data_IF_213439014186
#
_entry.id   IF_213439014186
#
_cell.length_a   1.000
_cell.length_b   1.000
_cell.length_c   1.000
_cell.angle_alpha   90.00
_cell.angle_beta   90.00
_cell.angle_gamma   90.00
#
_symmetry.space_group_name_H-M   'P 1'
#
loop_
_entity.id
_entity.type
_entity.pdbx_description
1 polymer ?
#
# COMPACT_ATOMS: atom_id res chain seq x y z
N UNK A 1 24.19 -8.91 -35.89
CA UNK A 1 22.99 -9.01 -35.69
C UNK A 1 21.94 -8.59 -34.56
N UNK A 2 21.93 -7.31 -33.96
CA UNK A 2 21.57 -6.94 -33.09
C UNK A 2 20.27 -5.66 -32.95
N UNK A 3 19.18 -5.70 -34.58
CA UNK A 3 18.94 -5.00 -35.25
C UNK A 3 17.76 -5.58 -35.53
N UNK A 4 16.86 -6.75 -35.31
CA UNK A 4 15.81 -7.49 -35.89
C UNK A 4 14.63 -7.79 -35.18
N UNK A 5 15.85 -7.54 -33.48
CA UNK A 5 14.83 -8.09 -32.17
C UNK A 5 14.03 -6.92 -31.84
N UNK A 6 14.36 -5.93 -32.22
CA UNK A 6 13.16 -4.57 -31.81
C UNK A 6 11.96 -3.92 -32.49
N UNK A 7 12.05 -4.94 -33.54
CA UNK A 7 10.66 -4.23 -34.40
C UNK A 7 9.62 -5.08 -33.80
N UNK A 8 9.72 -6.60 -33.54
CA UNK A 8 8.83 -7.90 -33.32
C UNK A 8 8.20 -7.23 -31.97
N UNK A 9 8.61 -6.29 -30.93
CA UNK A 9 7.57 -6.26 -30.00
C UNK A 9 7.31 -5.09 -30.21
N UNK A 10 7.21 -4.03 -31.19
CA UNK A 10 6.60 -2.63 -31.61
C UNK A 10 5.05 -3.26 -32.28
N UNK A 11 5.49 -4.77 -32.94
CA UNK A 11 4.32 -4.76 -33.42
C UNK A 11 3.02 -5.69 -32.44
N UNK A 12 3.95 -6.71 -31.98
CA UNK A 12 2.96 -7.28 -30.95
C UNK A 12 1.96 -6.24 -29.84
N UNK A 13 1.86 -4.97 -29.94
CA UNK A 13 1.64 -4.23 -28.55
C UNK A 13 0.55 -3.34 -29.20
N UNK A 14 1.15 -3.32 -30.57
CA UNK A 14 0.31 -2.52 -31.76
C UNK A 14 -0.90 -3.54 -32.37
N UNK A 15 -0.94 -4.55 -31.89
CA UNK A 15 -1.97 -5.70 -32.84
C UNK A 15 -3.35 -6.02 -31.91
N UNK A 16 -2.85 -5.81 -30.45
CA UNK A 16 -3.69 -5.58 -28.74
C UNK A 16 -4.49 -4.55 -28.59
N UNK A 17 -4.43 -2.76 -29.39
CA UNK A 17 -4.80 -2.26 -29.33
C UNK A 17 -6.46 -1.82 -30.45
N UNK A 18 -6.21 -2.87 -31.21
CA UNK A 18 -6.88 -2.94 -32.16
C UNK A 18 -8.37 -3.91 -32.66
N UNK A 19 -8.67 -4.58 -31.68
CA UNK A 19 -9.74 -5.29 -31.08
C UNK A 19 -10.89 -4.95 -30.24
N UNK A 20 -11.35 -3.52 -30.40
CA UNK A 20 -12.78 -3.33 -29.23
C UNK A 20 -13.18 -1.45 -30.08
N UNK A 21 -13.60 -1.58 -30.90
CA UNK A 21 -14.50 -0.86 -31.69
C UNK A 21 -15.64 -1.42 -32.44
N UNK A 22 -16.85 -2.07 -31.26
CA UNK A 22 -17.87 -2.54 -31.97
C UNK A 22 -19.16 -1.40 -31.76
N UNK A 23 -19.06 -1.13 -32.61
CA UNK A 23 -20.54 0.32 -32.38
C UNK A 23 -21.63 -0.43 -31.86
N UNK A 24 -22.17 0.15 -30.53
CA UNK A 24 -23.65 -0.05 -30.11
C UNK A 24 -24.90 0.26 -31.08
N UNK A 25 -25.34 -0.21 -31.24
CA UNK A 25 -26.86 -0.18 -32.01
C UNK A 25 -27.74 0.65 -30.88
N UNK A 26 -27.74 1.97 -31.31
CA UNK A 26 -28.96 2.64 -30.33
C UNK A 26 -30.29 1.58 -30.38
N UNK A 27 -30.79 0.88 -29.30
CA UNK A 27 -32.10 0.99 -29.88
C UNK A 27 -33.39 0.99 -29.46
N UNK A 28 -33.66 1.82 -29.96
CA UNK A 28 -35.05 2.47 -29.60
C UNK A 28 -35.76 1.73 -28.92
N UNK A 29 -36.24 2.00 -27.29
CA UNK A 29 -37.38 1.29 -27.32
C UNK A 29 -38.67 2.14 -27.02
N UNK A 30 -39.06 0.98 -27.94
CA UNK A 30 -40.99 1.78 -27.72
C UNK A 30 -41.65 1.56 -26.46
N UNK A 31 -41.73 2.06 -26.09
CA UNK A 31 -42.73 1.67 -24.14
C UNK A 31 -44.20 0.99 -24.54
N UNK A 32 -43.15 -0.53 -24.39
CA UNK A 32 -44.95 -1.28 -24.07
C UNK A 32 -44.80 -1.31 -22.25
N UNK A 33 -46.03 -1.43 -21.79
CA UNK A 33 -45.46 -1.44 -20.32
C UNK A 33 -45.89 -3.16 -20.08
N UNK A 34 -44.75 -3.67 -19.48
CA UNK A 34 -44.06 -4.65 -18.90
C UNK A 34 -43.54 -3.98 -17.43
N UNK A 35 -44.22 -3.92 -16.25
CA UNK A 35 -43.83 -4.42 -15.41
C UNK A 35 -42.72 -4.72 -15.13
N UNK A 36 -41.66 -4.66 -15.15
CA UNK A 36 -40.42 -5.36 -14.78
C UNK A 36 -40.59 -5.88 -13.07
N UNK A 37 -40.27 -6.40 -12.57
CA UNK A 37 -40.37 -6.98 -11.10
C UNK A 37 -38.72 -6.60 -11.01
N UNK A 38 -38.33 -5.56 -10.21
CA UNK A 38 -36.86 -5.72 -9.46
C UNK A 38 -36.80 -6.79 -9.04
N UNK A 39 -35.56 -7.39 -9.09
CA UNK A 39 -35.25 -8.52 -8.38
C UNK A 39 -34.85 -8.20 -6.94
N UNK A 40 -34.93 -8.40 -5.90
CA UNK A 40 -34.42 -7.72 -4.83
C UNK A 40 -33.01 -7.74 -4.20
N UNK A 41 -32.59 -6.73 -4.25
CA UNK A 41 -31.08 -6.57 -4.05
C UNK A 41 -31.09 -6.44 -3.04
N UNK A 42 -29.98 -8.06 -2.51
CA UNK A 42 -29.83 -7.71 -1.25
C UNK A 42 -28.45 -6.76 -1.29
N UNK A 43 -28.34 -5.80 -0.81
CA UNK A 43 -27.19 -5.19 0.00
C UNK A 43 -26.61 -5.92 1.36
N UNK A 44 -25.40 -7.08 0.66
CA UNK A 44 -25.17 -7.59 1.66
C UNK A 44 -23.89 -6.58 2.65
N UNK A 45 -24.51 -5.44 3.12
CA UNK A 45 -23.17 -4.08 4.12
C UNK A 45 -22.65 -4.76 4.50
N UNK A 46 -21.57 -4.57 4.67
CA UNK A 46 -19.98 -5.48 4.93
C UNK A 46 -20.16 -4.63 6.65
N UNK A 47 -20.30 -5.39 7.49
CA UNK A 47 -20.52 -3.98 8.59
C UNK A 47 -18.65 -3.18 9.07
N UNK A 48 -18.72 -2.20 8.29
CA UNK A 48 -17.75 -1.69 8.91
C UNK A 48 -17.18 -1.36 10.51
N UNK A 49 -16.29 -1.58 10.69
CA UNK A 49 -16.47 -1.55 12.79
C UNK A 49 -17.40 -0.30 13.14
N UNK A 50 -18.41 -0.45 13.81
CA UNK A 50 -19.46 0.65 14.40
C UNK A 50 -18.76 1.71 14.62
N UNK A 51 -18.49 2.81 13.79
CA UNK A 51 -17.74 3.87 14.82
C UNK A 51 -18.24 4.56 16.22
N UNK A 52 -19.45 3.94 16.10
CA UNK A 52 -20.73 4.40 17.58
C UNK A 52 -20.56 3.53 18.76
N UNK A 53 -20.18 2.11 18.65
CA UNK A 53 -20.05 0.76 19.76
C UNK A 53 -18.76 0.88 20.53
N UNK A 54 -17.69 1.55 19.77
CA UNK A 54 -15.99 1.78 19.65
C UNK A 54 -16.07 1.91 21.16
N UNK A 55 -15.51 1.39 22.30
CA UNK A 55 -14.88 2.51 23.51
C UNK A 55 -13.55 3.36 23.42
N UNK A 56 -13.27 2.92 22.08
CA UNK A 56 -11.81 3.81 21.66
C UNK A 56 -12.12 4.28 20.51
N UNK A 57 -11.44 5.96 20.36
CA UNK A 57 -11.45 6.26 19.03
C UNK A 57 -11.22 5.87 17.60
N UNK A 58 -11.56 4.85 16.85
CA UNK A 58 -11.06 4.57 15.28
C UNK A 58 -11.93 5.74 14.70
N UNK A 59 -10.31 5.93 13.71
CA UNK A 59 -10.91 6.53 12.45
C UNK A 59 -10.69 5.36 11.10
N UNK A 60 -11.30 5.65 10.59
CA UNK A 60 -11.66 4.87 8.91
C UNK A 60 -11.78 5.21 8.01
N UNK A 61 -10.85 5.14 7.15
CA UNK A 61 -11.14 5.16 5.64
C UNK A 61 -11.49 4.29 5.05
N UNK A 62 -12.39 4.01 4.17
CA UNK A 62 -13.12 2.53 3.12
C UNK A 62 -12.25 3.07 1.76
N UNK A 63 -11.96 2.46 1.22
CA UNK A 63 -11.45 2.50 -0.80
C UNK A 63 -13.09 3.59 -0.99
N UNK A 64 -14.26 2.92 -0.50
CA UNK A 64 -15.03 4.14 -1.06
C UNK A 64 -14.49 5.58 -0.42
N UNK A 65 -14.41 5.78 0.28
CA UNK A 65 -13.72 7.48 1.07
C UNK A 65 -12.47 7.95 0.16
N UNK A 66 -11.36 6.43 -0.04
CA UNK A 66 -10.34 7.46 -0.45
C UNK A 66 -10.62 7.15 -2.23
N UNK A 67 -11.76 6.91 -2.95
CA UNK A 67 -11.85 7.23 -4.39
C UNK A 67 -12.33 8.51 -4.20
N UNK A 68 -13.44 8.99 -3.61
CA UNK A 68 -14.52 9.80 -3.71
C UNK A 68 -13.69 11.37 -2.98
N UNK A 69 -13.20 11.11 -2.05
CA UNK A 69 -12.02 12.17 -1.46
C UNK A 69 -10.30 12.34 -2.34
N UNK A 70 -10.46 11.91 -3.63
CA UNK A 70 -9.38 12.13 -4.85
C UNK A 70 -7.97 12.09 -4.31
N UNK A 71 -7.98 11.15 -2.61
CA UNK A 71 -6.86 10.70 -2.33
C UNK A 71 -5.40 10.10 -2.54
N UNK A 72 -4.82 10.62 -3.01
CA UNK A 72 -4.17 9.50 -4.32
C UNK A 72 -2.44 8.77 -3.69
N UNK A 73 -2.16 8.93 -2.08
CA UNK A 73 -0.77 8.79 -1.53
C UNK A 73 -1.56 8.53 -0.28
N UNK A 74 -0.75 7.03 0.53
CA UNK A 74 -0.99 6.38 1.84
C UNK A 74 -1.09 7.99 2.61
N UNK A 75 0.21 8.80 2.35
CA UNK A 75 0.15 10.07 3.41
C UNK A 75 -0.93 10.88 3.59
N UNK A 76 -1.55 11.43 2.25
CA UNK A 76 -2.60 11.93 2.33
C UNK A 76 -3.78 11.31 2.92
N UNK A 77 -3.86 10.41 2.81
CA UNK A 77 -4.85 9.16 3.86
C UNK A 77 -4.98 9.68 5.21
N UNK A 78 -3.70 9.49 5.59
CA UNK A 78 -3.24 9.63 7.11
C UNK A 78 -3.70 10.98 7.39
N UNK A 79 -3.20 12.08 6.90
CA UNK A 79 -3.52 12.97 7.20
C UNK A 79 -4.88 13.73 7.48
N UNK A 80 -5.96 12.76 7.15
CA UNK A 80 -7.30 12.31 7.26
C UNK A 80 -7.35 12.16 8.85
N UNK A 81 -6.49 11.78 9.27
CA UNK A 81 -6.74 11.20 10.59
C UNK A 81 -7.18 12.38 11.76
N UNK A 82 -7.61 12.65 12.43
CA UNK A 82 -7.16 13.53 13.55
C UNK A 82 -6.37 12.99 14.83
N UNK A 83 -5.50 13.84 14.99
CA UNK A 83 -4.51 13.43 15.76
C UNK A 83 -2.77 12.46 15.22
N UNK A 84 -3.47 12.10 13.83
CA UNK A 84 -2.02 11.61 13.06
C UNK A 84 -1.11 12.89 12.30
N UNK A 85 0.26 13.25 12.67
CA UNK A 85 1.56 13.74 11.85
C UNK A 85 1.83 13.03 11.75
N UNK A 86 1.60 13.45 9.83
CA UNK A 86 2.66 12.54 9.18
C UNK A 86 3.72 14.00 8.64
N UNK A 87 4.90 13.25 9.00
CA UNK A 87 6.36 14.01 8.80
C UNK A 87 6.47 13.36 6.78
N UNK A 88 6.51 14.70 5.92
CA UNK A 88 7.01 14.29 4.59
C UNK A 88 8.62 14.89 4.26
N UNK A 89 9.52 13.86 4.08
CA UNK A 89 10.60 14.24 3.99
C UNK A 89 11.31 14.94 2.26
N UNK A 90 10.06 15.19 1.69
CA UNK A 90 10.13 15.31 0.33
C UNK A 90 9.52 14.75 -0.60
N UNK A 91 8.87 15.55 -1.94
CA UNK A 91 8.14 14.81 -2.99
C UNK A 91 7.68 13.12 -3.33
N UNK A 92 7.40 12.65 -4.12
CA UNK A 92 7.20 11.49 -4.33
C UNK A 92 7.82 10.72 -3.82
N UNK A 93 9.05 10.73 -4.00
CA UNK A 93 10.06 9.86 -3.57
C UNK A 93 10.87 10.17 -1.89
N UNK A 94 10.28 10.89 -1.46
CA UNK A 94 10.55 11.19 -0.06
C UNK A 94 10.11 10.08 1.09
N UNK A 95 10.90 10.13 2.19
CA UNK A 95 10.30 9.19 3.41
C UNK A 95 9.06 9.91 3.90
N UNK A 96 8.14 8.85 4.19
CA UNK A 96 6.77 9.39 4.49
C UNK A 96 6.68 8.52 6.17
N UNK A 97 6.97 9.28 7.34
CA UNK A 97 6.43 8.54 8.66
C UNK A 97 5.31 9.03 9.53
N UNK A 98 4.59 8.47 10.25
CA UNK A 98 3.80 8.81 10.60
C UNK A 98 3.54 8.99 12.68
N UNK A 99 3.25 10.00 13.00
CA UNK A 99 3.22 9.66 14.52
C UNK A 99 2.11 10.06 15.13
N UNK A 100 1.15 9.60 16.01
CA UNK A 100 0.08 9.42 16.98
C UNK A 100 0.43 10.47 17.77
N UNK A 101 -0.76 11.56 18.00
CA UNK A 101 -0.17 12.52 19.03
C UNK A 101 1.13 13.31 19.38
N UNK A 102 1.62 12.92 18.44
CA UNK A 102 3.33 13.84 18.26
C UNK A 102 4.35 12.87 19.14
N UNK A 103 3.99 11.87 19.86
CA UNK A 103 4.74 10.84 20.47
C UNK A 103 5.57 10.04 20.00
N UNK A 104 5.86 10.55 18.25
CA UNK A 104 6.97 10.44 17.56
C UNK A 104 6.47 8.68 16.89
N UNK A 105 7.43 8.74 15.58
CA UNK A 105 7.26 7.73 14.60
C UNK A 105 8.10 6.29 15.14
N UNK A 106 8.55 5.78 15.56
CA UNK A 106 9.07 4.65 16.10
C UNK A 106 8.08 4.25 17.20
N UNK A 107 7.30 5.18 17.86
CA UNK A 107 6.02 4.73 19.00
C UNK A 107 4.50 4.35 18.09
N UNK A 108 4.50 4.62 16.65
CA UNK A 108 3.02 4.45 16.04
C UNK A 108 3.27 2.96 15.09
N UNK A 109 2.91 2.00 15.91
CA UNK A 109 2.96 0.63 15.28
C UNK A 109 1.95 1.01 13.69
N UNK A 110 2.62 -0.14 12.43
CA UNK A 110 1.87 0.35 11.49
C UNK A 110 1.68 -1.81 11.56
N UNK A 111 0.16 -1.42 11.30
CA UNK A 111 -0.03 -2.96 10.80
C UNK A 111 -0.41 -3.26 9.38
N UNK A 112 0.05 -4.03 8.93
CA UNK A 112 -0.34 -4.54 7.51
C UNK A 112 -0.92 -6.05 7.50
N UNK A 113 -2.11 -5.89 7.03
CA UNK A 113 -3.13 -7.42 7.29
C UNK A 113 -3.15 -7.75 8.30
N UNK A 114 -3.53 -7.11 9.35
CA UNK A 114 -3.08 -7.76 10.92
C UNK A 114 -1.90 -7.92 11.68
N UNK A 115 -0.52 -8.09 10.27
CA UNK A 115 0.95 -8.22 11.12
C UNK A 115 1.85 -6.84 11.15
N UNK A 116 2.67 -6.63 12.07
CA UNK A 116 3.16 -5.26 12.51
C UNK A 116 4.29 -5.33 11.34
N UNK A 117 4.48 -4.55 10.79
CA UNK A 117 5.57 -3.83 9.89
C UNK A 117 6.66 -3.28 10.87
N UNK A 118 8.21 -4.08 10.29
CA UNK A 118 8.68 -3.59 11.65
C UNK A 118 9.94 -2.90 10.43
N UNK A 119 11.00 -1.94 11.13
CA UNK A 119 12.25 -1.41 10.57
C UNK A 119 13.15 -1.46 11.35
N UNK A 120 13.96 -2.17 12.05
CA UNK A 120 15.03 -2.26 13.26
C UNK A 120 16.20 -1.56 12.76
N UNK A 121 16.12 -0.69 11.28
CA UNK A 121 17.51 0.07 10.96
C UNK A 121 17.21 1.55 11.90
N UNK A 122 16.11 2.03 11.36
CA UNK A 122 15.53 3.55 11.67
C UNK A 122 14.36 3.59 12.80
N UNK A 123 14.10 2.37 13.16
CA UNK A 123 12.71 2.45 13.64
C UNK A 123 11.14 2.89 13.56
N UNK A 124 11.40 3.80 12.46
CA UNK A 124 10.01 4.30 11.58
C UNK A 124 9.82 3.59 10.63
N UNK A 125 8.51 3.55 10.21
CA UNK A 125 8.33 2.82 8.78
C UNK A 125 7.67 4.03 7.66
N UNK A 126 8.11 3.81 6.99
CA UNK A 126 8.18 4.44 5.67
C UNK A 126 6.15 4.26 5.33
N UNK A 127 5.20 5.13 5.64
CA UNK A 127 4.76 4.11 5.07
C UNK A 127 3.76 4.95 3.59
N UNK A 128 4.69 5.30 3.03
CA UNK A 128 5.03 5.57 1.43
C UNK A 128 4.99 4.20 0.07
N UNK A 129 6.04 4.24 0.92
CA UNK A 129 5.83 2.01 0.37
C UNK A 129 4.60 1.37 -0.27
N UNK A 130 3.39 1.53 0.64
CA UNK A 130 2.40 1.11 0.60
C UNK A 130 1.16 1.76 -0.52
N UNK A 131 1.19 0.55 -1.31
CA UNK A 131 -0.13 1.97 -2.01
C UNK A 131 -1.84 1.31 -1.88
N UNK A 132 -2.50 2.62 -2.00
CA UNK A 132 -3.68 2.68 -1.63
C UNK A 132 -4.45 1.98 -2.75
N UNK A 133 -3.77 1.67 -3.86
CA UNK A 133 -4.78 1.09 -4.83
C UNK A 133 -5.20 -0.46 -4.38
N UNK A 134 -4.65 -1.36 -3.39
CA UNK A 134 -4.43 -2.58 -2.46
C UNK A 134 -5.49 -2.39 -1.30
N UNK A 135 -6.18 -1.36 -0.95
CA UNK A 135 -6.51 -0.59 0.43
C UNK A 135 -7.71 -1.05 0.35
N UNK A 136 -8.25 -1.86 1.77
CA UNK A 136 -9.44 -2.20 1.86
C UNK A 136 -10.36 -1.02 2.47
N UNK A 137 -9.44 -0.85 3.50
CA UNK A 137 -9.73 -0.41 4.29
C UNK A 137 -8.28 0.30 5.35
N UNK A 138 -8.22 1.89 5.68
CA UNK A 138 -7.32 2.65 5.91
C UNK A 138 -7.91 2.61 7.85
N UNK A 139 -7.52 1.96 8.64
CA UNK A 139 -7.77 2.62 10.18
C UNK A 139 -6.79 3.20 11.33
N UNK A 140 -7.01 3.97 11.51
CA UNK A 140 -6.22 4.42 12.71
C UNK A 140 -6.23 4.24 13.98
N UNK A 141 -6.18 3.37 15.18
CA UNK A 141 -6.74 3.34 16.41
C UNK A 141 -5.65 3.83 17.52
N UNK A 142 -5.98 4.60 18.12
CA UNK A 142 -5.48 5.39 19.18
C UNK A 142 -5.73 5.10 20.99
N UNK A 143 -4.87 4.16 21.39
CA UNK A 143 -5.03 3.83 22.22
C UNK A 143 -5.15 2.51 22.12
N UNK A 144 -6.36 1.57 23.51
CA UNK A 144 -6.45 -0.01 23.34
C UNK A 144 -7.14 -0.63 21.74
N UNK A 145 -6.90 -1.55 21.24
CA UNK A 145 -7.79 -1.42 20.15
C UNK A 145 -8.70 -2.71 20.13
N UNK A 146 -9.78 -2.66 19.93
CA UNK A 146 -11.12 -3.48 19.72
C UNK A 146 -10.74 -4.75 19.69
N UNK A 147 -10.36 -4.85 18.20
CA UNK A 147 -9.43 -6.78 18.20
C UNK A 147 -8.35 -7.46 19.40
N UNK A 148 -8.95 -8.06 20.52
CA UNK A 148 -8.62 -8.60 21.49
C UNK A 148 -7.22 -9.89 21.10
N UNK A 149 -7.80 -10.08 19.60
CA UNK A 149 -6.50 -11.02 18.94
C UNK A 149 -5.40 -10.19 18.65
N UNK A 150 -5.37 -8.74 19.09
CA UNK A 150 -4.13 -8.30 18.39
C UNK A 150 -2.69 -8.76 18.82
N UNK A 151 -1.60 -9.13 18.19
CA UNK A 151 -0.47 -9.23 18.72
C UNK A 151 0.04 -8.24 20.28
N UNK A 152 0.63 -8.50 21.20
CA UNK A 152 1.12 -7.59 22.50
C UNK A 152 2.26 -6.62 21.63
N UNK A 153 2.64 -6.45 20.61
CA UNK A 153 3.48 -5.56 19.97
C UNK A 153 2.79 -4.14 19.61
N UNK A 154 1.11 -4.76 19.02
CA UNK A 154 0.35 -3.50 18.68
C UNK A 154 -0.30 -2.58 20.10
N UNK A 155 -0.35 -3.88 20.81
CA UNK A 155 -0.97 -3.37 22.38
C UNK A 155 0.18 -2.09 23.25
N UNK A 156 1.72 -2.40 23.04
CA UNK A 156 3.09 -1.30 23.19
C UNK A 156 3.19 -0.82 22.66
N UNK A 157 2.07 0.07 21.52
CA UNK A 157 2.26 0.97 20.76
C UNK A 157 1.22 2.40 21.14
N UNK A 158 1.41 3.43 21.03
CA UNK A 158 0.59 5.09 21.19
C UNK A 158 -0.48 4.92 20.30
N UNK A 159 -0.29 4.07 19.36
CA UNK A 159 -1.26 4.24 17.90
C UNK A 159 -0.96 3.12 16.79
N UNK A 160 -1.65 2.42 16.13
CA UNK A 160 -1.61 1.35 15.55
C UNK A 160 -2.82 1.67 14.11
N UNK A 161 -1.42 2.32 13.08
CA UNK A 161 -2.23 2.51 11.80
C UNK A 161 -2.12 1.09 11.09
N UNK A 162 -3.66 0.63 10.80
CA UNK A 162 -3.94 -0.61 9.94
C UNK A 162 -4.27 -0.19 8.92
N UNK A 163 -3.77 -1.47 8.17
CA UNK A 163 -3.83 -1.54 6.17
C UNK A 163 -4.19 -2.60 6.07
N UNK A 164 -5.60 -2.59 5.38
CA UNK A 164 -5.95 -3.83 5.71
C UNK A 164 -6.14 -3.91 3.74
N UNK A 165 -5.38 -5.18 3.09
CA UNK A 165 -5.97 -5.10 1.80
C UNK A 165 -7.27 -5.79 1.40
N UNK A 166 -7.94 -5.70 -0.03
CA UNK A 166 -8.85 -6.08 -0.64
C UNK A 166 -8.84 -7.51 -0.38
N UNK A 167 -9.71 -8.22 0.16
CA UNK A 167 -9.76 -9.94 -0.27
C UNK A 167 -10.66 -9.90 -1.45
N UNK A 168 -10.45 -11.36 -1.70
CA UNK A 168 -11.00 -11.59 -3.17
C UNK A 168 -12.89 -11.46 -2.72
N UNK A 169 -13.48 -10.94 -3.66
CA UNK A 169 -15.13 -11.35 -3.55
C UNK A 169 -15.31 -11.76 -4.73
N UNK A 170 -16.44 -12.58 -5.28
CA UNK A 170 -16.71 -13.04 -6.30
C UNK A 170 -18.09 -12.98 -6.64
N UNK A 171 -18.52 -12.16 -7.41
CA UNK A 171 -19.93 -11.79 -8.13
C UNK A 171 -20.49 -13.08 -8.65
N UNK A 172 -21.84 -13.28 -9.08
CA UNK A 172 -21.91 -14.05 -9.87
C UNK A 172 -21.55 -15.52 -10.96
N UNK A 173 -21.16 -16.66 -9.92
CA UNK A 173 -20.49 -17.33 -9.87
C UNK A 173 -19.35 -17.21 -10.73
N UNK A 174 -18.78 -16.12 -11.11
CA UNK A 174 -16.93 -15.57 -11.55
C UNK A 174 -16.14 -16.62 -10.88
N UNK A 175 -15.21 -16.74 -11.62
CA UNK A 175 -13.97 -18.05 -10.79
C UNK A 175 -12.66 -16.81 -10.94
N UNK A 176 -12.58 -15.61 -11.82
CA UNK A 176 -11.70 -14.52 -11.88
C UNK A 176 -12.07 -13.31 -11.78
N UNK A 177 -11.34 -11.87 -11.54
CA UNK A 177 -11.96 -10.69 -11.58
C UNK A 177 -10.75 -9.89 -11.89
N UNK A 178 -9.97 -9.10 -12.81
CA UNK A 178 -9.51 -8.14 -13.03
C UNK A 178 -9.59 -7.00 -12.73
N UNK A 179 -8.79 -6.09 -11.76
CA UNK A 179 -9.04 -4.38 -11.82
C UNK A 179 -7.74 -3.84 -12.38
N UNK A 180 -7.43 -3.01 -13.51
CA UNK A 180 -6.64 -2.68 -13.82
C UNK A 180 -6.80 -0.82 -13.50
N UNK A 181 -5.47 -0.46 -13.10
CA UNK A 181 -5.62 1.40 -12.94
C UNK A 181 -4.46 1.69 -13.83
N UNK A 182 -4.74 2.92 -14.44
CA UNK A 182 -3.36 3.77 -14.73
C UNK A 182 -3.61 5.14 -14.13
N UNK A 183 -2.57 5.51 -13.04
CA UNK A 183 -2.54 7.33 -12.93
C UNK A 183 -1.21 7.94 -14.01
N UNK A 184 -1.81 9.10 -14.01
CA UNK A 184 -0.38 10.07 -14.62
C UNK A 184 -0.63 11.36 -14.06
N UNK A 185 0.32 12.49 -14.19
CA UNK A 185 0.66 13.35 -13.69
C UNK A 185 1.66 14.33 -14.77
N UNK A 186 1.90 15.12 -13.76
CA UNK A 186 3.20 16.09 -14.20
C UNK A 186 4.58 15.67 -13.75
N UNK A 187 5.61 16.04 -14.04
CA UNK A 187 7.03 15.77 -14.45
C UNK A 187 7.29 14.24 -14.12
N UNK A 188 6.65 13.53 -15.48
CA UNK A 188 6.80 12.21 -15.94
C UNK A 188 5.77 11.31 -14.76
N UNK A 189 5.13 11.62 -14.13
CA UNK A 189 4.52 10.91 -12.95
C UNK A 189 3.79 9.80 -13.95
N UNK A 190 4.03 8.86 -13.61
CA UNK A 190 3.11 7.47 -14.49
C UNK A 190 2.82 5.97 -13.30
N UNK A 191 1.82 6.01 -12.89
CA UNK A 191 1.89 4.56 -12.17
C UNK A 191 0.40 3.55 -12.27
N UNK A 192 0.84 2.52 -12.83
CA UNK A 192 -0.11 1.47 -13.76
C UNK A 192 -0.41 0.79 -12.48
N UNK A 193 -0.88 0.15 -12.18
CA UNK A 193 -1.68 -0.62 -11.20
C UNK A 193 -2.65 -2.31 -11.69
N UNK A 194 -2.32 -3.58 -11.72
CA UNK A 194 -3.07 -4.69 -12.04
C UNK A 194 -3.59 -4.69 -10.77
N UNK A 195 -4.94 -5.82 -10.49
CA UNK A 195 -5.12 -7.00 -9.77
C UNK A 195 -5.95 -7.84 -10.06
N UNK A 196 -5.77 -9.07 -9.77
CA UNK A 196 -6.34 -10.17 -10.58
C UNK A 196 -6.33 -11.04 -8.98
N UNK A 197 -8.05 -11.53 -9.13
CA UNK A 197 -8.32 -12.59 -8.04
C UNK A 197 -8.74 -13.53 -9.08
N UNK A 198 -8.29 -15.02 -8.41
CA UNK A 198 -8.60 -15.81 -8.96
C UNK A 198 -9.32 -17.50 -7.89
N UNK A 199 -10.27 -17.28 -7.93
CA UNK A 199 -10.91 -18.48 -7.32
C UNK A 199 -10.49 -19.95 -7.57
N UNK A 200 -10.08 -20.83 -6.98
CA UNK A 200 -9.13 -22.22 -6.97
C UNK A 200 -9.99 -23.18 -6.27
N UNK A 201 -11.01 -23.23 -6.24
CA UNK A 201 -12.37 -23.95 -5.49
C UNK A 201 -13.23 -23.08 -4.28
N UNK A 202 -13.95 -23.97 -3.81
CA UNK A 202 -15.07 -23.76 -2.88
C UNK A 202 -14.45 -22.92 -1.79
N UNK A 203 -12.95 -23.08 -1.24
CA UNK A 203 -12.57 -22.91 -0.05
C UNK A 203 -11.38 -21.72 -0.02
N UNK A 204 -10.59 -22.12 -1.58
CA UNK A 204 -9.33 -21.66 -1.35
C UNK A 204 -9.14 -20.18 -2.76
N UNK A 205 -8.73 -19.01 -2.43
CA UNK A 205 -8.62 -18.12 -3.41
C UNK A 205 -7.18 -17.36 -3.33
N UNK A 206 -6.68 -16.86 -4.39
CA UNK A 206 -5.94 -16.36 -4.78
C UNK A 206 -6.08 -14.53 -5.08
N UNK A 207 -5.09 -14.01 -4.66
CA UNK A 207 -5.16 -12.04 -5.17
C UNK A 207 -3.48 -12.51 -5.54
N UNK A 208 -3.67 -11.62 -6.70
CA UNK A 208 -2.05 -11.14 -6.95
C UNK A 208 -2.00 -9.34 -7.43
N UNK A 209 -1.36 -8.54 -6.99
CA UNK A 209 -1.57 -7.56 -6.93
C UNK A 209 -0.16 -7.10 -7.72
N UNK A 210 0.22 -6.09 -8.18
CA UNK A 210 1.09 -5.27 -8.63
C UNK A 210 0.76 -3.93 -9.06
N UNK A 211 2.18 -3.21 -8.81
CA UNK A 211 2.35 -1.48 -9.02
C UNK A 211 4.04 -1.59 -9.24
N UNK A 212 3.52 -0.44 -10.13
CA UNK A 212 4.84 0.46 -10.63
C UNK A 212 4.56 1.83 -10.88
N UNK A 213 5.64 2.87 -10.04
CA UNK A 213 5.71 3.69 -10.04
C UNK A 213 6.86 5.09 -10.55
N UNK A 214 6.76 5.75 -11.42
CA UNK A 214 7.91 6.74 -11.77
C UNK A 214 7.44 7.66 -11.91
N UNK A 215 8.32 8.69 -11.26
CA UNK A 215 8.52 10.12 -11.43
C UNK A 215 9.56 10.66 -11.86
N UNK A 216 9.49 11.73 -12.69
CA UNK A 216 10.79 12.33 -13.09
C UNK A 216 11.24 13.79 -11.60
N UNK A 217 10.02 14.35 -10.76
CA UNK A 217 10.30 15.24 -10.25
C UNK A 217 10.76 16.09 -10.23
N UNK A 218 10.97 16.48 -11.55
CA UNK A 218 11.77 17.85 -12.23
C UNK A 218 11.02 19.06 -11.92
N UNK A 219 10.32 19.41 -11.20
CA UNK A 219 9.15 20.64 -11.06
C UNK A 219 10.22 22.08 -11.01
N UNK A 220 9.89 23.07 -11.84
CA UNK A 220 9.89 24.26 -11.58
C UNK A 220 9.74 25.15 -10.39
N UNK A 221 10.82 25.83 -9.24
CA UNK A 221 10.43 26.35 -8.35
C UNK A 221 11.19 28.03 -8.80
N UNK A 222 10.67 28.70 -7.69
CA UNK A 222 11.24 30.03 -7.59
C UNK A 222 12.54 30.16 -5.70
N UNK A 223 13.56 30.77 -6.38
CA UNK A 223 14.48 30.34 -5.40
C UNK A 223 14.38 31.85 -5.02
N UNK A 224 13.89 31.99 -3.79
CA UNK A 224 14.68 33.35 -3.24
C UNK A 224 15.65 33.37 -2.04
N UNK A 225 17.11 34.00 -2.49
CA UNK A 225 17.94 34.01 -1.40
C UNK A 225 18.48 35.50 -1.32
N UNK A 226 17.83 36.63 0.13
CA UNK A 226 18.12 37.49 0.22
C UNK A 226 17.32 39.01 -1.48
N UNK A 227 18.24 39.57 -1.79
CA UNK A 227 18.14 39.88 -3.28
C UNK A 227 18.02 39.06 -4.51
N UNK A 228 18.37 38.41 -4.48
CA UNK A 228 18.31 37.62 -5.49
C UNK A 228 17.31 36.67 -5.95
N UNK A 229 16.76 36.65 -7.02
CA UNK A 229 15.79 35.58 -7.15
C UNK A 229 16.03 34.79 -8.54
N UNK A 230 15.67 33.49 -8.72
CA UNK A 230 15.98 32.72 -9.96
C UNK A 230 14.98 31.77 -10.05
N UNK A 231 14.93 31.61 -10.96
CA UNK A 231 14.01 30.17 -11.41
C UNK A 231 15.02 28.87 -11.98
N UNK A 232 14.59 27.71 -11.09
CA UNK A 232 15.14 26.97 -11.05
C UNK A 232 14.51 25.31 -11.27
N UNK A 233 15.28 24.25 -11.64
CA UNK A 233 14.29 22.86 -11.66
C UNK A 233 14.91 21.99 -10.44
N UNK A 234 13.96 21.31 -9.64
CA UNK A 234 14.22 19.93 -8.74
C UNK A 234 15.31 18.97 -9.86
N UNK A 235 16.30 19.29 -9.21
CA UNK A 235 17.46 18.03 -9.68
C UNK A 235 17.21 16.73 -9.00
N UNK A 236 17.87 15.71 -9.36
CA UNK A 236 18.16 14.24 -8.67
C UNK A 236 16.62 13.94 -7.51
N UNK A 237 15.55 13.83 -8.21
CA UNK A 237 14.23 14.21 -7.72
C UNK A 237 13.62 12.61 -8.46
N UNK A 238 14.21 11.80 -9.23
CA UNK A 238 13.54 10.87 -10.14
C UNK A 238 13.19 9.69 -9.07
N UNK A 239 12.40 8.93 -9.38
CA UNK A 239 12.13 7.66 -8.55
C UNK A 239 11.39 6.79 -9.28
N UNK A 240 11.81 5.44 -9.45
CA UNK A 240 11.04 4.47 -9.82
C UNK A 240 10.86 3.53 -8.79
N UNK A 241 9.63 2.41 -8.41
CA UNK A 241 9.19 1.43 -7.69
C UNK A 241 8.51 0.79 -8.19
N UNK A 242 8.63 -0.43 -7.51
CA UNK A 242 7.81 -1.94 -8.30
C UNK A 242 7.76 -2.48 -7.13
N UNK A 243 6.20 -3.16 -7.19
CA UNK A 243 5.50 -3.38 -5.98
C UNK A 243 4.90 -4.86 -6.49
N UNK A 244 5.08 -6.00 -5.86
CA UNK A 244 4.18 -7.28 -6.20
C UNK A 244 3.52 -8.22 -4.70
N UNK A 245 2.17 -8.45 -4.89
CA UNK A 245 1.68 -8.63 -3.37
C UNK A 245 0.87 -9.59 -4.29
N UNK A 246 1.68 -11.34 -4.28
CA UNK A 246 0.55 -13.05 -4.13
C UNK A 246 0.08 -12.62 -2.97
N UNK A 247 -1.00 -13.26 -2.48
CA UNK A 247 -1.64 -13.73 -1.07
C UNK A 247 -2.39 -14.97 -1.69
N UNK A 248 -2.53 -15.82 -0.82
CA UNK A 248 -3.39 -16.94 -0.55
C UNK A 248 -4.69 -16.60 0.46
N UNK A 249 -6.02 -17.48 -0.51
CA UNK A 249 -6.54 -17.23 1.38
C UNK A 249 -7.22 -19.00 1.40
N UNK A 250 -7.57 -19.21 2.95
CA UNK A 250 -7.72 -20.51 2.38
C UNK A 250 -8.46 -20.47 3.83
N UNK A 251 -9.78 -21.24 3.64
CA UNK A 251 -11.15 -21.07 4.74
C UNK A 251 -11.32 -23.04 5.17
N UNK A 252 -10.74 -23.35 6.19
CA UNK A 252 -10.77 -25.22 6.16
C UNK A 252 -12.44 -25.40 7.15
N UNK A 253 -12.70 -26.72 6.43
CA UNK A 253 -14.09 -27.40 6.61
C UNK A 253 -14.36 -27.04 8.03
N UNK A 254 -13.43 -26.78 9.15
CA UNK A 254 -14.00 -26.31 10.40
C UNK A 254 -13.85 -24.46 10.49
N UNK A 255 -13.70 -23.65 9.94
CA UNK A 255 -14.29 -22.49 9.19
C UNK A 255 -13.01 -21.83 9.95
N UNK A 256 -12.05 -22.43 10.54
CA UNK A 256 -10.40 -21.86 10.62
C UNK A 256 -10.04 -21.08 9.29
N UNK A 257 -9.60 -20.24 9.09
CA UNK A 257 -9.15 -19.01 8.24
C UNK A 257 -7.34 -18.88 7.92
N UNK A 258 -6.88 -19.62 7.31
CA UNK A 258 -5.70 -19.55 6.63
C UNK A 258 -5.33 -18.17 6.00
N UNK A 259 -4.71 -17.50 6.14
CA UNK A 259 -4.06 -16.62 5.03
C UNK A 259 -2.38 -16.40 4.86
N UNK A 260 -1.98 -16.38 3.69
CA UNK A 260 -0.11 -16.88 3.20
C UNK A 260 -0.24 -15.41 2.20
N UNK A 261 0.44 -14.80 2.77
CA UNK A 261 0.99 -13.29 1.65
C UNK A 261 2.16 -13.00 1.87
N UNK A 262 2.90 -13.24 -0.17
CA UNK A 262 4.55 -12.46 0.30
C UNK A 262 3.95 -11.02 -0.33
N UNK A 263 5.36 -10.11 -0.49
CA UNK A 263 5.31 -8.90 -0.52
C UNK A 263 6.49 -8.49 -0.89
N UNK A 264 7.17 -8.23 -2.27
CA UNK A 264 8.07 -7.44 -2.68
C UNK A 264 8.05 -5.95 -2.81
N UNK A 265 9.16 -5.08 -2.77
CA UNK A 265 8.94 -3.85 -2.89
C UNK A 265 10.46 -3.03 -3.31
N UNK A 266 10.70 -3.19 -4.19
CA UNK A 266 11.96 -2.24 -4.86
C UNK A 266 11.50 -0.52 -5.06
N UNK A 267 12.70 0.28 -4.58
CA UNK A 267 12.54 1.47 -5.21
C UNK A 267 14.08 1.93 -5.47
N UNK A 268 14.44 2.90 -6.22
CA UNK A 268 15.18 3.84 -6.71
C UNK A 268 15.36 5.11 -6.65
N UNK A 269 15.75 6.09 -6.28
CA UNK A 269 15.50 7.67 -6.01
C UNK A 269 16.55 8.40 -5.81
N UNK A 270 16.53 9.20 -6.61
CA UNK A 270 17.33 10.38 -6.43
C UNK A 270 17.19 11.30 -4.71
N UNK A 271 18.22 11.75 -4.16
CA UNK A 271 17.89 12.64 -3.07
C UNK A 271 18.49 14.21 -3.51
N UNK A 272 16.98 14.93 -3.86
CA UNK A 272 17.53 16.26 -4.09
C UNK A 272 18.55 17.52 -3.45
N UNK A 273 18.80 16.91 -1.93
CA UNK A 273 19.05 17.69 -1.33
C UNK A 273 18.81 18.84 -0.46
N UNK A 274 19.66 19.83 -0.44
CA UNK A 274 18.86 20.86 0.07
C UNK A 274 18.83 22.04 -1.38
N UNK A 275 18.46 22.73 -1.13
CA UNK A 275 18.51 23.61 -1.93
C UNK A 275 19.29 24.99 -1.60
N UNK A 276 20.36 24.95 -2.10
CA UNK A 276 21.11 26.02 -1.59
C UNK A 276 21.51 26.97 -2.70
N UNK A 277 22.13 28.46 -3.16
CA UNK A 277 22.72 28.98 -4.04
C UNK A 277 23.39 28.22 -4.76
N UNK A 278 24.49 27.57 -3.86
CA UNK A 278 26.09 27.26 -4.09
C UNK A 278 25.97 26.04 -4.11
N UNK A 279 24.86 24.63 -4.24
CA UNK A 279 24.91 23.48 -4.62
C UNK A 279 23.76 23.10 -5.18
N UNK A 280 23.62 23.33 -6.44
CA UNK A 280 22.58 23.28 -7.37
C UNK A 280 22.32 21.71 -7.82
N UNK A 281 23.17 21.37 -7.42
CA UNK A 281 23.51 19.64 -7.68
C UNK A 281 23.44 18.46 -6.90
N UNK A 282 22.50 18.09 -6.12
CA UNK A 282 23.05 16.34 -5.45
C UNK A 282 23.22 15.08 -6.13
N UNK A 283 24.38 14.38 -6.06
CA UNK A 283 24.31 13.27 -6.91
C UNK A 283 24.26 11.96 -5.66
N UNK A 284 23.29 12.63 -5.10
CA UNK A 284 22.61 11.03 -3.82
C UNK A 284 21.80 10.50 -4.41
N UNK A 285 22.21 8.74 -3.86
CA UNK A 285 20.89 7.75 -4.47
C UNK A 285 20.75 7.28 -3.79
N UNK A 286 19.19 6.63 -3.42
CA UNK A 286 19.36 5.57 -2.70
C UNK A 286 18.68 4.02 -3.00
N UNK A 287 18.37 3.31 -2.57
CA UNK A 287 17.62 2.40 -3.23
C UNK A 287 17.06 1.55 -2.04
N UNK A 288 15.92 1.37 -2.10
CA UNK A 288 15.41 0.17 -1.24
C UNK A 288 14.79 -0.89 -1.71
N UNK A 289 14.92 -2.08 -0.40
CA UNK A 289 14.09 -3.25 -1.32
C UNK A 289 13.92 -4.03 0.06
N UNK A 290 12.58 -4.42 -0.03
CA UNK A 290 11.95 -5.19 0.85
C UNK A 290 11.08 -6.31 0.56
N UNK A 291 11.11 -7.65 0.92
CA UNK A 291 10.71 -9.03 0.78
C UNK A 291 10.58 -9.58 2.11
N UNK A 292 9.03 -9.52 2.54
CA UNK A 292 8.62 -10.15 3.42
C UNK A 292 7.75 -11.53 2.57
N UNK A 293 7.53 -12.31 4.02
CA UNK A 293 6.58 -13.21 3.97
C UNK A 293 5.83 -13.96 5.26
N UNK A 294 4.68 -13.57 5.32
CA UNK A 294 3.71 -13.82 6.42
C UNK A 294 2.65 -14.44 6.33
N UNK A 295 2.19 -14.94 7.46
CA UNK A 295 1.14 -16.06 7.46
C UNK A 295 0.21 -16.09 8.91
N UNK A 296 -1.15 -15.32 8.51
CA UNK A 296 -2.22 -15.51 9.98
C UNK A 296 -3.00 -16.64 9.64
N UNK A 297 -3.54 -17.76 10.86
CA UNK A 297 -4.18 -18.54 10.95
C UNK A 297 -4.52 -18.01 11.93
N UNK A 298 -6.25 -17.67 11.43
CA UNK A 298 -7.47 -17.53 12.58
C UNK A 298 -7.70 -19.04 13.43
N UNK A 299 -8.64 -19.20 14.11
CA UNK A 299 -9.73 -20.47 14.71
C UNK A 299 -10.65 -19.98 15.55
N UNK A 300 -11.81 -19.77 15.67
CA UNK A 300 -12.83 -20.11 16.64
C UNK A 300 -12.96 -21.98 16.87
N UNK A 301 -12.71 -22.03 18.14
CA UNK A 301 -13.06 -23.39 18.79
C UNK A 301 -14.38 -23.18 19.06
N UNK A 302 -14.28 -22.38 20.07
CA UNK A 302 -15.99 -22.15 20.26
C UNK A 302 -16.31 -20.76 20.47
N UNK A 303 -18.03 -20.64 20.87
CA UNK A 303 -18.24 -19.19 20.75
C UNK A 303 -17.20 -18.28 22.09
N UNK A 304 -16.64 -19.24 23.05
CA UNK A 304 -15.90 -19.02 24.34
C UNK A 304 -14.06 -18.40 23.84
N UNK A 305 -13.99 -19.51 23.50
CA UNK A 305 -12.39 -20.08 22.71
C UNK A 305 -11.67 -19.48 21.28
N UNK A 306 -11.15 -18.46 21.44
CA UNK A 306 -10.52 -18.41 20.14
C UNK A 306 -8.85 -17.68 20.27
N UNK A 307 -8.53 -18.74 18.75
CA UNK A 307 -6.97 -18.32 18.41
C UNK A 307 -6.63 -17.72 17.19
N UNK A 308 -5.51 -17.22 17.44
CA UNK A 308 -4.42 -16.37 16.09
C UNK A 308 -3.26 -16.34 16.15
N UNK A 309 -3.15 -17.28 15.32
CA UNK A 309 -1.33 -17.48 15.14
C UNK A 309 -0.67 -16.61 14.28
N UNK A 310 0.61 -15.69 14.67
CA UNK A 310 1.35 -15.17 13.33
C UNK A 310 2.47 -15.36 12.83
N UNK A 311 3.13 -15.63 11.72
CA UNK A 311 5.02 -15.75 11.16
C UNK A 311 4.86 -14.77 10.36
N UNK A 312 5.87 -14.16 10.38
CA UNK A 312 6.15 -13.13 9.64
C UNK A 312 7.98 -13.46 9.14
N UNK A 313 8.29 -13.70 8.49
CA UNK A 313 9.99 -13.54 8.16
C UNK A 313 10.17 -12.26 7.15
N UNK A 314 10.96 -11.16 7.05
CA UNK A 314 11.15 -10.18 6.63
C UNK A 314 12.85 -9.47 6.45
N UNK A 315 12.87 -9.48 5.35
CA UNK A 315 13.91 -9.07 4.64
C UNK A 315 14.14 -7.51 3.84
N UNK A 316 15.12 -7.12 4.32
CA UNK A 316 15.36 -5.74 4.27
C UNK A 316 17.07 -4.89 3.50
N UNK A 317 17.16 -4.60 2.55
CA UNK A 317 18.51 -3.74 1.90
C UNK A 317 17.96 -2.91 1.50
N UNK A 318 19.36 -1.46 1.73
CA UNK A 318 19.39 -0.61 1.86
C UNK A 318 20.35 -0.15 1.11
N UNK A 319 20.56 0.59 0.11
CA UNK A 319 21.97 1.48 0.29
C UNK A 319 21.87 2.24 -0.35
N UNK A 320 22.65 3.35 0.32
CA UNK A 320 23.02 4.91 0.10
C UNK A 320 24.31 4.92 -0.86
N UNK A 321 24.36 6.35 -1.54
CA UNK A 321 25.42 6.59 -2.66
C UNK A 321 24.91 7.90 -2.84
N UNK A 322 26.17 8.43 -2.66
CA UNK A 322 26.90 10.08 -2.78
C UNK A 322 27.85 10.06 -3.37
N UNK A 323 28.03 10.56 -4.78
CA UNK A 323 29.13 10.95 -5.37
C UNK A 323 29.40 12.13 -5.15
N UNK A 324 30.87 12.67 -4.32
CA UNK A 324 30.97 13.93 -4.69
C UNK A 324 32.80 14.19 -4.27
N UNK A 325 33.36 15.26 -5.11
CA UNK A 325 34.94 15.21 -4.85
C UNK A 325 35.75 15.40 -3.16
N UNK A 326 34.75 15.45 -2.30
CA UNK A 326 34.74 15.47 -0.63
C UNK A 326 35.00 14.06 -0.47
N UNK A 327 35.02 13.08 -1.25
CA UNK A 327 34.84 11.93 -0.49
C UNK A 327 36.41 11.03 -1.48
N UNK A 328 37.63 10.04 -0.78
CA UNK A 328 38.90 10.30 -0.71
C UNK A 328 38.77 9.73 -2.31
N UNK A 329 37.84 8.58 -2.50
CA UNK A 329 37.35 7.83 -3.63
C UNK A 329 36.58 8.33 -4.63
N UNK A 330 35.98 9.42 -4.42
CA UNK A 330 34.84 10.01 -5.21
C UNK A 330 33.34 9.37 -5.41
N UNK A 331 33.61 8.61 -3.84
CA UNK A 331 32.33 8.05 -3.53
C UNK A 331 32.26 7.76 -1.67
N UNK A 332 31.00 7.80 -1.63
CA UNK A 332 30.83 7.68 -0.42
C UNK A 332 29.08 6.07 -0.52
N UNK A 333 29.60 5.63 0.31
CA UNK A 333 28.44 4.34 0.14
C UNK A 333 28.20 3.56 1.33
N UNK A 334 26.98 3.34 1.62
CA UNK A 334 26.39 2.39 3.03
C UNK A 334 25.94 1.30 2.14
N UNK A 335 25.69 0.04 3.18
CA UNK A 335 24.71 -0.71 2.60
C UNK A 335 24.07 -1.33 4.05
N UNK A 336 23.07 -1.48 4.41
CA UNK A 336 22.29 -1.99 5.52
C UNK A 336 21.64 -3.24 4.92
N UNK A 337 21.40 -4.57 5.63
CA UNK A 337 21.04 -5.45 5.45
C UNK A 337 20.27 -5.81 6.79
N UNK A 338 19.15 -6.22 6.67
CA UNK A 338 18.11 -6.71 7.85
C UNK A 338 17.47 -8.10 7.76
N UNK A 339 17.78 -8.82 8.60
CA UNK A 339 16.55 -10.06 8.42
C UNK A 339 15.89 -9.72 9.78
N UNK A 340 14.25 -10.38 10.21
CA UNK A 340 13.27 -10.36 11.16
C UNK A 340 12.57 -11.64 10.85
N UNK A 341 12.85 -12.20 12.09
CA UNK A 341 11.95 -12.99 12.31
C UNK A 341 10.89 -12.81 13.38
N UNK A 342 9.82 -13.11 12.96
CA UNK A 342 8.67 -12.47 14.06
C UNK A 342 7.33 -13.85 14.18
N UNK A 343 7.48 -13.95 15.54
CA UNK A 343 6.06 -15.12 15.55
C UNK A 343 5.02 -14.86 16.86
N UNK A 344 3.93 -14.70 16.72
CA UNK A 344 2.70 -14.13 17.60
C UNK A 344 2.30 -15.05 17.99
N UNK A 345 1.44 -15.48 19.09
CA UNK A 345 -0.24 -16.58 18.90
C UNK A 345 -0.20 -15.58 20.25
N UNK A 346 -2.19 -15.64 20.05
CA UNK A 346 -3.10 -14.84 21.39
C UNK A 346 -4.16 -15.74 21.18
N UNK A 347 -4.53 -16.04 22.40
CA UNK A 347 -5.45 -16.48 22.51
C UNK A 347 -6.78 -16.26 23.48
N UNK A 348 -7.98 -16.30 23.02
CA UNK A 348 -8.86 -15.19 23.33
C UNK A 348 -9.98 -16.62 24.55
N UNK A 349 -10.10 -15.95 25.61
CA UNK A 349 -11.09 -16.67 26.14
C UNK A 349 -12.34 -16.05 26.86
N UNK A 350 -13.50 -15.79 26.39
CA UNK A 350 -14.87 -15.46 26.36
C UNK A 350 -15.41 -15.92 27.98
N UNK A 351 -15.83 -16.13 29.19
CA UNK A 351 -16.17 -16.57 30.34
C UNK A 351 -17.46 -16.26 30.09
N UNK A 352 -18.43 -15.45 29.43
CA UNK A 352 -19.76 -15.14 29.57
C UNK A 352 -20.06 -14.48 28.33
N UNK A 353 -21.26 -14.82 28.07
CA UNK A 353 -21.69 -14.29 26.86
C UNK A 353 -22.20 -13.11 26.84
N UNK A 354 -21.24 -12.13 26.32
CA UNK A 354 -22.10 -10.63 26.40
C UNK A 354 -22.70 -10.52 25.12
#
# INVERSE_FOLDING_TARGET
MARRTKVRIVCAIGFLCAVSLSAQEVVRDTITGKVHQIEKVTVTARRLPNKVTSSVPIQTLSQQDISQLGIQNMADAVRRFAGANVKDYGGIGGLKTVSVRNMGAAHTAVSYDGVVVSNCQAGQIDIGRFSLDNVSVLSLNIGQPEDLLQSARMYASAGVLSIETEKPHFENERNSAFRVQMRGGSFGYVSPSIRWWQKAGSRTSFSLNGNYMRADGNYPFTLVNGKYVTEEKRNNSAIYTYQIEPTLFHTFKDSSNLELKAYYFYSKRGLPGSVTLYNPISDETLWDENVFIQTRYKKDFSQKWSLQAQAKYNHGWNKYEDKGNEYADGLYRAVHRQDEYYLSATALYRPWNV
#
